data_IF_354110320377
#
_entry.id   IF_354110320377
#
_cell.length_a   1.000
_cell.length_b   1.000
_cell.length_c   1.000
_cell.angle_alpha   90.00
_cell.angle_beta   90.00
_cell.angle_gamma   90.00
#
_symmetry.space_group_name_H-M   'P 1'
#
loop_
_entity.id
_entity.type
_entity.pdbx_description
1 polymer ?
#
# COMPACT_ATOMS: atom_id res chain seq x y z
N UNK A 1 -71.01 -10.05 -8.34
CA UNK A 1 -71.25 -8.25 -8.57
C UNK A 1 -72.36 -8.50 -9.33
N UNK A 2 -73.59 -8.18 -8.38
CA UNK A 2 -75.04 -8.12 -8.96
C UNK A 2 -74.68 -6.40 -9.47
N UNK A 3 -74.71 -6.05 -10.74
CA UNK A 3 -74.78 -4.34 -10.64
C UNK A 3 -76.17 -3.27 -10.17
N UNK A 4 -75.32 -2.09 -9.30
CA UNK A 4 -75.99 -1.11 -8.49
C UNK A 4 -77.31 -0.70 -9.14
N UNK A 5 -77.88 -1.12 -10.44
CA UNK A 5 -78.95 -0.63 -10.95
C UNK A 5 -79.79 -1.51 -11.30
N UNK A 6 -80.42 -2.50 -10.66
CA UNK A 6 -81.46 -3.42 -10.90
C UNK A 6 -82.61 -2.00 -10.31
N UNK A 7 -83.54 -1.91 -11.22
CA UNK A 7 -84.23 -1.36 -11.25
C UNK A 7 -85.16 -2.19 -10.78
N UNK A 8 -85.73 -2.22 -9.43
CA UNK A 8 -87.42 -3.41 -8.76
C UNK A 8 -88.44 -3.21 -9.02
N UNK A 9 -88.59 -2.76 -10.73
CA UNK A 9 -89.49 -2.26 -10.51
C UNK A 9 -90.43 -3.08 -11.87
N UNK A 10 -89.51 -4.03 -12.56
CA UNK A 10 -89.84 -4.23 -13.74
C UNK A 10 -90.59 -6.00 -13.82
N UNK A 11 -92.07 -5.69 -14.60
CA UNK A 11 -92.29 -6.95 -14.82
C UNK A 11 -92.15 -8.19 -15.09
N UNK A 12 -91.19 -8.31 -16.18
CA UNK A 12 -90.74 -9.09 -16.86
C UNK A 12 -88.97 -8.92 -17.48
N UNK A 13 -88.51 -10.05 -17.15
CA UNK A 13 -86.66 -10.80 -17.83
C UNK A 13 -86.78 -11.31 -19.00
N UNK A 14 -85.83 -11.48 -19.14
CA UNK A 14 -85.37 -12.67 -20.35
C UNK A 14 -84.13 -13.20 -19.95
N UNK A 15 -84.60 -14.65 -19.99
CA UNK A 15 -83.47 -15.42 -19.69
C UNK A 15 -82.76 -16.54 -21.00
N UNK A 16 -81.23 -16.24 -20.95
CA UNK A 16 -80.89 -16.79 -22.01
C UNK A 16 -79.61 -17.62 -21.57
N UNK A 17 -80.03 -19.11 -21.87
CA UNK A 17 -79.23 -20.44 -21.31
C UNK A 17 -78.27 -20.76 -22.49
N UNK A 18 -77.30 -20.66 -22.19
CA UNK A 18 -76.17 -20.39 -23.58
C UNK A 18 -75.38 -22.35 -23.29
N UNK A 19 -74.84 -23.62 -24.17
CA UNK A 19 -74.65 -24.33 -24.14
C UNK A 19 -73.55 -24.41 -25.22
N UNK A 20 -71.89 -24.80 -24.49
CA UNK A 20 -71.34 -25.30 -25.39
C UNK A 20 -70.05 -25.52 -25.01
N UNK A 21 -68.69 -26.75 -25.83
CA UNK A 21 -67.20 -26.43 -25.12
C UNK A 21 -66.21 -25.43 -25.95
N UNK A 22 -65.62 -25.51 -25.22
CA UNK A 22 -64.38 -24.83 -26.14
C UNK A 22 -64.47 -23.94 -26.61
N UNK A 23 -64.99 -22.73 -26.53
CA UNK A 23 -65.22 -21.10 -26.58
C UNK A 23 -66.06 -21.24 -28.11
N UNK A 24 -67.32 -22.19 -28.37
CA UNK A 24 -68.29 -22.03 -29.15
C UNK A 24 -69.52 -22.33 -28.36
N UNK A 25 -70.15 -21.37 -28.02
CA UNK A 25 -71.45 -21.01 -26.92
C UNK A 25 -72.51 -21.43 -28.36
N UNK A 26 -73.77 -22.36 -28.33
CA UNK A 26 -74.86 -21.56 -28.68
C UNK A 26 -76.35 -21.68 -27.93
N UNK A 27 -77.14 -20.84 -28.50
CA UNK A 27 -78.32 -20.21 -27.25
C UNK A 27 -79.01 -21.67 -27.22
N UNK A 28 -79.56 -22.66 -26.14
CA UNK A 28 -79.85 -23.38 -26.05
C UNK A 28 -81.39 -22.71 -25.70
N UNK A 29 -81.08 -22.00 -24.61
CA UNK A 29 -82.80 -21.86 -24.18
C UNK A 29 -83.31 -19.99 -24.79
N UNK A 30 -83.75 -19.71 -25.14
CA UNK A 30 -84.38 -17.79 -24.75
C UNK A 30 -86.13 -17.95 -24.08
N UNK A 31 -85.99 -17.28 -22.49
CA UNK A 31 -87.60 -17.56 -22.28
C UNK A 31 -87.71 -16.28 -21.78
N UNK A 32 -88.81 -15.40 -22.50
CA UNK A 32 -89.17 -13.98 -21.78
C UNK A 32 -90.44 -14.69 -20.40
N UNK A 33 -89.92 -14.08 -19.69
CA UNK A 33 -90.24 -14.46 -18.23
C UNK A 33 -90.88 -13.51 -17.55
N UNK A 34 -92.48 -13.65 -17.62
CA UNK A 34 -93.33 -12.59 -17.10
C UNK A 34 -93.24 -13.21 -15.27
N UNK A 35 -92.97 -12.18 -14.69
CA UNK A 35 -93.30 -12.40 -13.23
C UNK A 35 -94.59 -12.51 -12.79
N UNK A 36 -95.26 -12.34 -13.28
CA UNK A 36 -96.63 -12.23 -13.00
C UNK A 36 -97.66 -13.77 -13.56
N UNK A 37 -96.69 -14.52 -14.07
CA UNK A 37 -97.42 -15.84 -14.82
C UNK A 37 -96.32 -17.17 -13.81
N UNK A 38 -95.61 -16.60 -13.15
CA UNK A 38 -95.13 -17.70 -12.52
C UNK A 38 -96.14 -18.37 -11.01
N UNK A 39 -96.28 -20.19 -11.32
CA UNK A 39 -97.15 -20.75 -10.30
C UNK A 39 -96.03 -21.88 -9.88
N UNK A 40 -96.42 -21.60 -8.38
CA UNK A 40 -95.65 -22.11 -7.04
C UNK A 40 -95.49 -23.49 -7.21
N UNK A 41 -94.13 -24.14 -7.34
CA UNK A 41 -94.46 -25.45 -7.33
C UNK A 41 -93.90 -26.17 -6.18
N UNK A 42 -93.07 -25.19 -5.01
CA UNK A 42 -93.28 -25.67 -3.69
C UNK A 42 -91.74 -25.13 -2.89
N UNK A 43 -91.63 -25.64 -1.59
CA UNK A 43 -90.39 -25.45 -1.40
C UNK A 43 -89.14 -26.41 -1.35
N UNK A 44 -89.71 -27.24 -2.32
CA UNK A 44 -88.56 -27.86 -2.63
C UNK A 44 -88.78 -28.26 -3.95
N UNK A 45 -87.41 -28.76 -4.81
CA UNK A 45 -87.25 -28.80 -6.01
C UNK A 45 -88.34 -29.85 -7.06
N UNK A 46 -89.19 -30.00 -7.22
CA UNK A 46 -89.84 -30.66 -7.82
C UNK A 46 -89.92 -30.93 -9.64
N UNK A 47 -88.93 -31.33 -10.36
CA UNK A 47 -89.08 -31.09 -12.15
C UNK A 47 -90.48 -31.86 -12.32
N UNK A 48 -91.03 -31.38 -13.18
CA UNK A 48 -92.66 -31.88 -13.83
C UNK A 48 -92.13 -32.87 -15.20
N UNK A 49 -90.87 -31.49 -15.90
CA UNK A 49 -91.05 -31.83 -17.44
C UNK A 49 -89.36 -32.01 -17.30
N UNK A 50 -88.93 -32.18 -18.70
CA UNK A 50 -87.41 -32.39 -18.90
C UNK A 50 -87.16 -31.26 -19.58
N UNK A 51 -86.05 -29.81 -19.23
CA UNK A 51 -85.81 -28.60 -19.67
C UNK A 51 -86.85 -27.74 -19.27
N UNK A 52 -87.07 -27.96 -17.55
CA UNK A 52 -87.94 -26.84 -17.21
C UNK A 52 -87.27 -25.88 -16.59
N UNK A 53 -87.01 -24.41 -16.70
CA UNK A 53 -86.48 -23.88 -15.89
C UNK A 53 -87.69 -23.51 -14.37
N UNK A 54 -87.25 -23.16 -13.52
CA UNK A 54 -87.46 -23.19 -11.96
C UNK A 54 -86.79 -22.01 -11.42
N UNK A 55 -87.79 -21.04 -10.91
CA UNK A 55 -86.56 -19.51 -10.24
C UNK A 55 -86.98 -19.99 -8.71
N UNK A 56 -85.72 -19.90 -7.84
CA UNK A 56 -85.80 -20.15 -6.56
C UNK A 56 -85.64 -18.74 -6.13
N UNK A 57 -86.89 -17.98 -5.26
CA UNK A 57 -87.03 -16.76 -4.44
C UNK A 57 -86.57 -17.53 -3.02
N UNK A 58 -86.20 -16.45 -1.77
CA UNK A 58 -86.17 -16.63 -0.47
C UNK A 58 -87.29 -17.17 0.12
N UNK A 59 -88.36 -17.55 -0.37
CA UNK A 59 -89.69 -18.17 0.07
C UNK A 59 -90.54 -19.44 -0.88
N UNK A 60 -89.70 -19.91 -1.63
CA UNK A 60 -89.87 -21.32 -2.57
C UNK A 60 -89.22 -21.10 -3.99
N UNK A 61 -89.80 -22.00 -4.56
CA UNK A 61 -89.55 -22.38 -6.11
C UNK A 61 -91.16 -22.03 -6.85
N UNK A 62 -90.67 -21.35 -8.07
CA UNK A 62 -91.77 -21.05 -9.06
C UNK A 62 -91.23 -21.39 -10.24
N UNK A 63 -92.21 -22.03 -11.14
CA UNK A 63 -92.00 -22.43 -12.78
C UNK A 63 -93.44 -21.87 -13.31
N UNK A 64 -92.86 -21.93 -15.07
CA UNK A 64 -94.19 -21.55 -15.65
C UNK A 64 -94.18 -22.71 -16.96
N UNK A 65 -95.54 -22.78 -17.55
CA UNK A 65 -95.58 -23.90 -18.56
C UNK A 65 -94.56 -23.06 -20.03
N UNK A 66 -94.03 -24.09 -20.08
CA UNK A 66 -92.74 -23.66 -21.34
C UNK A 66 -93.69 -24.28 -22.27
N UNK A 67 -94.28 -23.35 -23.43
CA UNK A 67 -94.91 -23.53 -24.89
C UNK A 67 -93.90 -23.73 -25.71
N UNK A 68 -94.03 -24.61 -26.49
CA UNK A 68 -93.56 -24.55 -27.83
C UNK A 68 -94.36 -24.97 -28.76
N UNK A 69 -94.81 -24.15 -29.60
CA UNK A 69 -95.79 -24.42 -30.70
C UNK A 69 -96.57 -23.16 -31.15
N UNK A 70 -96.87 -23.05 -32.36
CA UNK A 70 -96.63 -21.82 -33.97
C UNK A 70 -97.73 -20.80 -33.15
N UNK A 71 -97.44 -20.00 -33.63
CA UNK A 71 -98.31 -18.83 -34.29
C UNK A 71 -99.86 -18.78 -33.89
N UNK A 72 -100.51 -18.29 -32.79
CA UNK A 72 -101.87 -17.46 -33.16
C UNK A 72 -102.17 -16.20 -32.01
N UNK A 73 -102.54 -15.75 -32.09
CA UNK A 73 -103.18 -13.95 -31.79
C UNK A 73 -103.38 -14.33 -30.21
N UNK A 74 -102.40 -13.76 -29.07
CA UNK A 74 -102.83 -13.33 -27.77
C UNK A 74 -103.20 -12.47 -27.48
N UNK A 75 -104.94 -12.27 -27.53
CA UNK A 75 -105.66 -11.51 -26.82
C UNK A 75 -104.61 -11.25 -25.65
N UNK A 76 -105.17 -9.42 -25.29
CA UNK A 76 -104.86 -9.12 -24.01
C UNK A 76 -105.46 -9.20 -22.80
N UNK A 77 -104.31 -10.22 -22.18
CA UNK A 77 -104.92 -10.66 -21.07
C UNK A 77 -105.47 -9.28 -20.00
N UNK A 78 -106.53 -8.61 -20.08
CA UNK A 78 -107.09 -7.79 -18.94
C UNK A 78 -108.39 -8.93 -18.25
N UNK A 79 -107.54 -9.71 -17.44
CA UNK A 79 -108.38 -10.04 -16.13
C UNK A 79 -107.39 -10.69 -15.31
N UNK A 80 -106.89 -10.29 -14.57
CA UNK A 80 -106.10 -10.46 -13.27
C UNK A 80 -107.01 -11.58 -12.41
N UNK A 81 -107.04 -12.87 -12.11
CA UNK A 81 -108.19 -13.46 -11.44
C UNK A 81 -107.19 -13.70 -10.19
N UNK A 82 -107.70 -13.29 -8.94
CA UNK A 82 -106.78 -13.04 -7.71
C UNK A 82 -107.74 -13.91 -6.92
N UNK A 83 -106.71 -14.94 -6.47
CA UNK A 83 -107.25 -16.00 -5.34
C UNK A 83 -107.95 -14.56 -4.12
N UNK A 84 -109.29 -14.90 -3.52
CA UNK A 84 -110.11 -13.84 -2.79
C UNK A 84 -109.08 -14.45 -1.39
N UNK A 85 -108.25 -15.27 -0.80
CA UNK A 85 -107.72 -16.06 0.29
C UNK A 85 -106.46 -15.03 0.70
N UNK A 86 -106.04 -14.90 -0.52
CA UNK A 86 -104.48 -13.86 -0.57
C UNK A 86 -104.99 -12.13 -0.47
N UNK A 87 -105.92 -11.64 -0.53
CA UNK A 87 -106.31 -10.18 0.11
C UNK A 87 -106.31 -10.10 1.33
N UNK A 88 -104.78 -9.65 1.65
CA UNK A 88 -104.58 -8.95 3.66
C UNK A 88 -105.35 -7.67 3.06
N UNK A 89 -106.18 -7.19 4.44
CA UNK A 89 -106.17 -5.35 4.54
C UNK A 89 -104.86 -4.71 4.29
N UNK A 90 -105.05 -3.45 3.45
CA UNK A 90 -104.16 -2.60 3.32
C UNK A 90 -103.78 -2.33 4.14
N UNK A 91 -102.55 -1.61 4.61
CA UNK A 91 -101.37 -1.38 5.98
C UNK A 91 -102.26 0.13 6.42
N UNK A 92 -102.27 -0.40 7.67
CA UNK A 92 -103.00 1.33 8.26
C UNK A 92 -101.71 2.55 8.15
N UNK A 93 -102.22 3.73 8.17
CA UNK A 93 -101.32 4.91 8.26
C UNK A 93 -100.25 4.95 9.19
N UNK A 94 -100.63 4.41 10.80
CA UNK A 94 -99.18 4.38 11.06
C UNK A 94 -98.30 3.23 10.68
N UNK A 95 -98.40 2.28 10.12
CA UNK A 95 -97.16 1.42 9.94
C UNK A 95 -97.10 1.77 9.00
N UNK A 96 -97.56 2.63 7.64
CA UNK A 96 -96.68 3.62 6.57
C UNK A 96 -95.98 4.09 7.02
N UNK A 97 -96.18 5.51 7.87
CA UNK A 97 -95.42 6.69 9.30
C UNK A 97 -93.97 5.45 9.54
N UNK A 98 -94.46 4.81 10.32
CA UNK A 98 -93.43 4.16 10.96
C UNK A 98 -92.10 3.09 9.62
N UNK A 99 -92.65 3.02 8.57
CA UNK A 99 -92.00 2.31 7.62
C UNK A 99 -90.86 3.76 6.74
N UNK A 100 -91.64 4.97 7.05
CA UNK A 100 -91.47 6.29 6.52
C UNK A 100 -90.31 6.86 6.95
N UNK A 101 -90.76 6.74 8.37
CA UNK A 101 -89.25 7.10 9.34
C UNK A 101 -88.49 6.17 9.64
N UNK A 102 -88.35 4.88 9.89
CA UNK A 102 -87.26 3.98 9.85
C UNK A 102 -86.52 3.95 8.50
N UNK A 103 -86.92 4.20 7.04
CA UNK A 103 -86.69 5.00 5.67
C UNK A 103 -85.98 6.49 5.96
N UNK A 104 -86.49 7.03 6.75
CA UNK A 104 -85.47 8.49 6.71
C UNK A 104 -84.48 8.41 7.72
N UNK A 105 -84.46 7.09 8.72
CA UNK A 105 -83.31 7.26 9.44
C UNK A 105 -82.07 6.21 8.83
N UNK A 106 -82.60 5.47 8.03
CA UNK A 106 -81.74 4.98 7.33
C UNK A 106 -80.96 5.83 6.21
N UNK A 107 -81.96 6.40 5.70
CA UNK A 107 -80.94 7.46 4.50
C UNK A 107 -80.15 8.47 5.47
N UNK A 108 -81.00 8.84 6.56
CA UNK A 108 -79.80 9.74 7.09
C UNK A 108 -78.30 9.04 7.57
N UNK A 109 -78.47 7.69 8.35
CA UNK A 109 -77.22 6.87 9.05
C UNK A 109 -76.35 6.95 7.46
N UNK A 110 -76.71 6.47 6.27
CA UNK A 110 -75.83 6.05 5.10
C UNK A 110 -75.52 7.26 4.66
N UNK A 111 -75.86 8.62 4.71
CA UNK A 111 -74.93 9.91 5.14
C UNK A 111 -74.03 10.21 5.84
N UNK A 112 -74.25 9.67 6.61
CA UNK A 112 -73.15 9.92 8.08
C UNK A 112 -72.02 9.14 7.69
N UNK A 113 -72.50 7.73 7.42
CA UNK A 113 -71.50 6.82 6.96
C UNK A 113 -70.55 6.93 6.06
N UNK A 114 -71.38 7.95 4.79
CA UNK A 114 -70.51 8.08 3.49
C UNK A 114 -69.40 9.59 3.72
N UNK A 115 -69.60 10.68 4.91
CA UNK A 115 -69.16 11.50 5.25
C UNK A 115 -67.85 11.09 6.36
N UNK A 116 -68.25 10.21 7.20
CA UNK A 116 -67.16 9.76 8.27
C UNK A 116 -66.49 8.98 6.93
N UNK A 117 -66.90 7.97 6.31
CA UNK A 117 -65.98 7.57 5.04
C UNK A 117 -65.22 7.97 4.16
N UNK A 118 -65.31 9.35 3.85
CA UNK A 118 -64.38 10.50 3.24
C UNK A 118 -63.79 10.98 4.33
N UNK A 119 -63.97 11.64 5.42
CA UNK A 119 -62.94 11.67 6.33
C UNK A 119 -61.94 11.25 6.58
N UNK A 120 -62.41 9.66 7.33
CA UNK A 120 -61.71 8.67 7.51
C UNK A 120 -60.23 8.22 6.16
N UNK A 121 -61.18 8.80 4.92
CA UNK A 121 -59.88 8.28 3.62
C UNK A 121 -59.36 9.71 3.50
N UNK A 122 -59.91 10.91 3.66
CA UNK A 122 -58.43 11.63 4.15
C UNK A 122 -57.34 12.19 4.69
N UNK A 123 -57.88 11.40 6.00
CA UNK A 123 -56.76 11.41 7.04
C UNK A 123 -56.20 9.91 7.18
N UNK A 124 -56.34 8.85 6.23
CA UNK A 124 -55.53 8.17 5.55
C UNK A 124 -54.90 8.81 4.64
N UNK A 125 -54.71 9.36 3.69
CA UNK A 125 -54.18 10.65 2.77
C UNK A 125 -53.02 10.93 3.44
N UNK A 126 -53.61 11.81 4.24
CA UNK A 126 -52.41 12.91 5.10
C UNK A 126 -51.31 12.19 6.17
N UNK A 127 -52.01 10.78 6.51
CA UNK A 127 -51.15 10.06 7.40
C UNK A 127 -49.76 9.21 6.30
N UNK A 128 -50.44 9.20 5.22
CA UNK A 128 -49.36 8.24 4.33
C UNK A 128 -48.45 9.54 3.81
N UNK A 129 -48.95 10.74 3.76
CA UNK A 129 -48.29 11.66 3.31
C UNK A 129 -47.31 12.18 4.53
N UNK A 130 -47.68 12.17 5.37
CA UNK A 130 -46.55 12.17 6.73
C UNK A 130 -45.51 11.30 6.93
N UNK A 131 -46.15 9.82 6.63
CA UNK A 131 -44.91 8.85 7.15
C UNK A 131 -43.94 8.59 5.82
N UNK A 132 -44.24 9.16 4.71
CA UNK A 132 -43.03 9.02 3.63
C UNK A 132 -42.45 10.56 4.09
N UNK A 133 -42.56 11.65 4.36
CA UNK A 133 -41.82 12.50 4.87
C UNK A 133 -40.77 12.48 5.70
N UNK A 134 -41.83 11.72 6.64
CA UNK A 134 -40.43 10.99 8.07
C UNK A 134 -39.78 9.92 7.37
N UNK A 135 -39.55 8.91 6.91
CA UNK A 135 -39.13 8.32 6.45
C UNK A 135 -38.02 8.59 5.28
N UNK A 136 -38.19 9.50 4.67
CA UNK A 136 -37.05 10.49 4.05
C UNK A 136 -36.31 11.17 4.73
N UNK A 137 -36.75 11.55 6.07
CA UNK A 137 -36.02 12.60 7.04
C UNK A 137 -34.71 11.21 7.96
N UNK A 138 -35.59 10.35 8.15
CA UNK A 138 -34.93 9.38 8.94
C UNK A 138 -33.73 8.83 8.06
N UNK A 139 -34.13 8.63 6.72
CA UNK A 139 -33.15 7.82 5.58
C UNK A 139 -32.12 9.04 5.70
N UNK A 140 -32.60 10.08 5.46
CA UNK A 140 -31.34 11.57 5.31
C UNK A 140 -30.66 11.47 6.44
N UNK A 141 -31.07 11.42 7.70
CA UNK A 141 -30.50 11.46 9.39
C UNK A 141 -29.51 10.88 9.27
N UNK A 142 -29.95 8.98 9.07
CA UNK A 142 -29.14 8.29 8.84
C UNK A 142 -27.93 8.05 8.01
N UNK A 143 -28.30 8.94 6.86
CA UNK A 143 -27.18 9.39 5.74
C UNK A 143 -26.12 10.32 6.27
N UNK A 144 -26.51 11.17 7.05
CA UNK A 144 -25.08 12.25 7.93
C UNK A 144 -24.97 10.98 8.51
N UNK A 145 -25.51 10.44 9.59
CA UNK A 145 -24.60 9.89 10.53
C UNK A 145 -23.59 9.28 9.78
N UNK A 146 -23.57 8.09 9.15
CA UNK A 146 -22.55 7.65 8.34
C UNK A 146 -21.56 8.72 7.45
N UNK A 147 -21.84 9.10 6.82
CA UNK A 147 -20.67 10.65 6.61
C UNK A 147 -20.11 10.90 7.46
N UNK A 148 -20.70 11.59 8.70
CA UNK A 148 -20.09 11.83 9.79
C UNK A 148 -18.95 10.95 10.08
N UNK A 149 -19.34 9.84 10.51
CA UNK A 149 -18.42 8.54 11.07
C UNK A 149 -17.29 8.59 9.92
N UNK A 150 -17.71 8.25 8.52
CA UNK A 150 -16.67 8.32 7.77
C UNK A 150 -15.58 9.47 7.50
N UNK A 151 -16.26 10.66 7.61
CA UNK A 151 -15.37 11.85 8.05
C UNK A 151 -14.20 11.22 9.26
N UNK A 152 -15.10 11.46 9.99
CA UNK A 152 -13.86 10.95 11.32
C UNK A 152 -12.69 9.88 11.30
N UNK A 153 -13.48 9.02 10.65
CA UNK A 153 -12.61 7.93 9.93
C UNK A 153 -11.65 8.78 9.10
N UNK A 154 -11.76 9.15 7.84
CA UNK A 154 -10.53 9.91 7.35
C UNK A 154 -10.28 10.74 8.06
N UNK A 155 -10.39 11.72 9.31
CA UNK A 155 -9.45 12.79 9.68
C UNK A 155 -8.39 11.86 10.50
N UNK A 156 -9.01 10.49 11.18
CA UNK A 156 -8.07 9.92 11.75
C UNK A 156 -7.19 9.04 11.23
N UNK A 157 -7.53 8.57 10.10
CA UNK A 157 -5.89 7.93 9.21
C UNK A 157 -5.53 9.25 8.79
N UNK A 158 -5.61 10.29 8.15
CA UNK A 158 -5.19 11.45 7.76
C UNK A 158 -4.13 11.48 9.12
N UNK A 159 -4.35 11.63 10.17
CA UNK A 159 -3.76 11.97 11.37
C UNK A 159 -2.28 11.24 11.65
N UNK A 160 -2.39 9.66 11.45
CA UNK A 160 -1.76 9.07 11.59
C UNK A 160 -0.76 9.22 10.28
N UNK A 161 -1.16 8.94 9.11
CA UNK A 161 -0.46 9.22 7.61
C UNK A 161 0.73 9.99 7.96
N UNK A 162 0.31 11.85 8.78
CA UNK A 162 1.04 13.09 8.54
C UNK A 162 1.66 12.83 9.86
N UNK A 163 1.69 12.18 11.15
CA UNK A 163 2.76 11.92 12.24
C UNK A 163 3.36 11.15 11.56
N UNK A 164 3.40 9.87 10.78
CA UNK A 164 4.29 9.20 10.08
C UNK A 164 5.37 9.96 9.61
N UNK A 165 4.76 10.81 8.22
CA UNK A 165 5.50 11.21 7.43
C UNK A 165 6.48 12.20 7.88
N UNK A 166 5.86 12.85 9.42
CA UNK A 166 6.44 13.92 9.97
C UNK A 166 8.14 13.08 10.67
N UNK A 167 7.48 11.94 11.23
CA UNK A 167 8.54 11.09 11.75
C UNK A 167 9.77 10.73 10.94
N UNK A 168 9.13 10.17 9.97
CA UNK A 168 10.38 10.04 8.76
C UNK A 168 11.04 11.07 7.97
N UNK A 169 10.73 11.98 8.14
CA UNK A 169 11.26 13.56 7.16
C UNK A 169 12.37 13.73 8.65
N UNK A 170 11.73 13.81 10.23
CA UNK A 170 12.91 14.42 11.20
C UNK A 170 13.90 13.51 10.84
N UNK A 171 13.79 11.76 10.60
CA UNK A 171 14.96 10.86 10.48
C UNK A 171 15.97 10.99 9.55
N UNK A 172 15.37 11.50 8.30
CA UNK A 172 16.08 11.67 7.28
C UNK A 172 16.74 13.30 7.47
N UNK A 173 16.40 13.94 8.19
CA UNK A 173 16.94 15.29 8.54
C UNK A 173 18.27 15.23 9.29
N UNK A 174 18.11 14.08 10.07
CA UNK A 174 19.00 13.15 11.21
C UNK A 174 20.20 13.08 10.43
N UNK A 175 20.00 12.24 9.57
CA UNK A 175 20.74 11.46 8.26
C UNK A 175 21.10 12.29 8.15
N UNK A 176 20.85 13.37 7.44
CA UNK A 176 21.74 14.40 6.33
C UNK A 176 22.24 15.33 7.22
N UNK A 177 22.18 15.51 8.46
CA UNK A 177 23.24 16.51 8.92
C UNK A 177 23.98 15.13 9.46
N UNK A 178 24.23 14.07 9.87
CA UNK A 178 25.29 13.03 10.23
C UNK A 178 26.21 12.80 8.83
N UNK A 179 25.56 12.77 7.63
CA UNK A 179 26.53 12.58 6.62
C UNK A 179 27.37 14.14 6.13
N UNK A 180 26.44 14.87 6.27
CA UNK A 180 27.06 16.51 6.06
C UNK A 180 28.15 16.80 6.91
N UNK A 181 28.40 16.15 8.15
CA UNK A 181 29.03 16.47 9.22
C UNK A 181 30.14 15.19 8.85
N UNK A 182 30.38 14.01 8.55
CA UNK A 182 30.84 12.85 7.72
C UNK A 182 31.93 13.67 6.98
N UNK A 183 31.12 13.83 5.57
CA UNK A 183 31.39 14.51 4.79
C UNK A 183 32.34 15.62 4.79
N UNK A 184 32.14 16.60 5.53
CA UNK A 184 33.08 17.32 6.01
C UNK A 184 34.39 16.90 5.96
N UNK A 185 34.13 16.19 7.12
CA UNK A 185 35.23 15.68 7.82
C UNK A 185 36.24 14.51 7.25
N UNK A 186 35.74 14.29 6.15
CA UNK A 186 36.24 12.97 5.14
C UNK A 186 37.00 14.43 4.11
N UNK A 187 36.56 15.73 3.62
CA UNK A 187 37.05 15.99 3.09
C UNK A 187 38.84 16.95 3.66
N UNK A 188 38.66 17.42 4.96
CA UNK A 188 39.35 17.68 5.63
C UNK A 188 40.42 16.76 5.74
N UNK A 189 40.25 15.50 6.43
CA UNK A 189 41.19 14.52 6.11
C UNK A 189 41.65 13.89 4.95
N UNK A 190 41.12 13.89 4.01
CA UNK A 190 41.59 14.07 2.27
C UNK A 190 42.75 15.18 1.77
N UNK A 191 42.22 15.97 2.88
CA UNK A 191 43.15 17.48 1.93
C UNK A 191 44.44 17.42 3.04
N UNK A 192 43.83 16.73 4.70
CA UNK A 192 45.64 16.78 5.57
C UNK A 192 46.74 15.90 4.88
N UNK A 193 45.85 14.42 4.07
CA UNK A 193 46.83 13.74 3.56
C UNK A 193 47.44 13.94 1.87
N UNK A 194 46.90 14.90 1.52
CA UNK A 194 47.25 15.25 0.37
C UNK A 194 48.62 16.37 0.72
N UNK A 195 48.36 16.98 1.96
CA UNK A 195 49.43 17.62 2.28
C UNK A 195 50.85 17.23 2.87
N UNK A 196 50.45 15.57 3.48
CA UNK A 196 52.01 14.83 4.10
C UNK A 196 52.38 14.31 2.79
N UNK A 197 51.33 14.06 1.92
CA UNK A 197 52.47 13.37 0.89
C UNK A 197 52.49 13.89 -0.25
N UNK A 198 52.54 15.45 -0.22
CA UNK A 198 53.66 16.60 -0.72
C UNK A 198 54.90 16.82 0.04
N UNK A 199 54.57 16.87 1.82
CA UNK A 199 55.78 16.84 2.33
C UNK A 199 57.05 15.91 2.05
N UNK A 200 56.19 14.39 2.28
CA UNK A 200 57.24 13.39 1.91
C UNK A 200 57.39 13.35 0.58
N UNK A 201 57.24 13.42 -0.24
CA UNK A 201 58.09 14.01 -1.59
C UNK A 201 59.06 14.97 -1.42
N UNK A 202 58.98 16.00 -0.80
CA UNK A 202 59.51 17.04 -0.91
C UNK A 202 61.09 16.41 -0.01
N UNK A 203 60.53 16.11 1.51
CA UNK A 203 61.55 15.79 2.07
C UNK A 203 62.01 14.30 1.26
N UNK A 204 62.19 13.45 0.80
CA UNK A 204 62.00 12.64 0.03
C UNK A 204 63.78 13.29 -1.04
N UNK A 205 62.95 13.99 -1.79
CA UNK A 205 63.68 14.98 -2.59
C UNK A 205 64.59 15.36 -2.41
N UNK A 206 64.91 16.16 -0.86
CA UNK A 206 65.94 16.59 -0.37
C UNK A 206 66.76 15.92 0.12
N UNK A 207 66.46 14.74 0.48
CA UNK A 207 66.94 13.88 0.94
C UNK A 207 68.09 13.33 0.16
N UNK A 208 67.51 12.79 -1.32
CA UNK A 208 68.22 12.22 -2.64
C UNK A 208 69.49 13.42 -3.00
N UNK A 209 68.90 14.78 -2.96
CA UNK A 209 69.93 16.03 -3.19
C UNK A 209 71.03 16.05 -2.02
N UNK A 210 70.81 16.12 -1.09
CA UNK A 210 71.55 16.31 -0.26
C UNK A 210 72.81 14.38 -0.40
N UNK A 211 72.21 13.86 -0.35
CA UNK A 211 73.00 12.19 -0.31
C UNK A 211 73.88 12.36 -1.87
N UNK A 212 73.30 12.78 -2.74
CA UNK A 212 74.08 13.04 -3.67
C UNK A 212 75.35 14.11 -3.83
N UNK A 213 75.00 14.80 -3.11
CA UNK A 213 75.63 15.97 -2.82
C UNK A 213 77.26 15.66 -1.57
N UNK A 214 76.79 14.71 -0.29
CA UNK A 214 77.51 14.04 0.24
C UNK A 214 78.89 13.44 -0.76
N UNK A 215 77.97 12.36 -1.65
CA UNK A 215 78.60 11.61 -2.16
C UNK A 215 79.52 12.09 -3.20
N UNK A 216 79.37 13.38 -3.59
CA UNK A 216 80.14 13.90 -4.49
C UNK A 216 81.66 14.41 -3.79
N UNK A 217 81.21 15.01 -2.61
CA UNK A 217 81.86 15.73 -1.28
C UNK A 217 82.73 14.71 -0.99
N UNK A 218 82.45 13.24 -0.59
CA UNK A 218 82.82 12.11 0.07
C UNK A 218 83.89 12.05 -1.33
N UNK A 219 84.08 11.95 -2.60
CA UNK A 219 84.64 11.31 -3.54
C UNK A 219 85.58 12.45 -3.49
N UNK A 220 85.34 13.95 -3.54
CA UNK A 220 86.85 15.05 -3.71
C UNK A 220 87.53 15.23 -3.17
N UNK A 221 87.43 14.88 -1.77
CA UNK A 221 88.11 14.47 -0.44
C UNK A 221 89.06 13.65 -0.31
N UNK A 222 88.31 12.26 -0.89
CA UNK A 222 89.09 10.56 -1.16
C UNK A 222 90.08 11.13 -2.60
N UNK A 223 89.37 11.87 -3.38
CA UNK A 223 90.48 12.36 -4.38
C UNK A 223 91.84 13.51 -4.36
N UNK A 224 91.78 14.52 -3.00
CA UNK A 224 92.50 15.27 -2.15
C UNK A 224 93.34 14.43 -1.38
N UNK A 225 93.29 13.30 -1.23
CA UNK A 225 94.22 12.24 -0.08
C UNK A 225 94.51 11.62 -1.14
N UNK A 226 94.46 11.71 -2.13
CA UNK A 226 95.25 10.47 -3.22
C UNK A 226 96.54 11.69 -3.45
N UNK A 227 97.01 12.87 -2.95
CA UNK A 227 97.79 13.95 -3.13
C UNK A 227 98.45 14.27 -1.97
N UNK A 228 98.10 13.94 -0.68
CA UNK A 228 98.53 14.09 0.36
C UNK A 228 99.39 12.55 0.79
N UNK A 229 98.61 11.62 0.58
CA UNK A 229 99.41 10.49 0.62
C UNK A 229 99.61 9.56 -1.09
N UNK A 230 100.67 10.23 -1.58
CA UNK A 230 100.85 9.75 -2.85
C UNK A 230 101.34 8.26 -2.47
N UNK A 231 100.58 7.15 -3.18
CA UNK A 231 101.60 5.67 -4.03
C UNK A 231 101.83 5.11 -5.01
N UNK A 232 103.23 5.22 -5.00
CA UNK A 232 103.76 5.26 -5.90
C UNK A 232 104.46 3.63 -5.99
N UNK A 233 104.62 3.59 -7.39
CA UNK A 233 105.17 1.87 -7.53
C UNK A 233 106.73 2.54 -7.90
N UNK A 234 107.71 1.99 -7.91
CA UNK A 234 108.96 2.53 -7.84
C UNK A 234 109.52 0.92 -8.71
N UNK A 235 110.13 0.75 -9.86
CA UNK A 235 110.30 -0.21 -10.59
C UNK A 235 111.96 -0.21 -10.26
N UNK A 236 112.42 -1.18 -9.50
CA UNK A 236 114.26 -1.05 -9.50
C UNK A 236 114.91 -1.93 -10.51
N UNK A 237 116.06 -1.93 -10.83
CA UNK A 237 116.78 -1.97 -11.92
C UNK A 237 117.08 -3.72 -11.66
N UNK A 238 116.21 -4.47 -10.59
CA UNK A 238 116.11 -6.10 -10.73
C UNK A 238 114.76 -6.45 -11.20
N UNK A 239 114.07 -5.51 -12.16
CA UNK A 239 112.61 -5.92 -11.83
C UNK A 239 111.70 -6.37 -11.33
N UNK A 240 112.30 -5.49 -9.88
CA UNK A 240 111.06 -5.23 -8.59
C UNK A 240 110.19 -4.46 -8.47
N UNK A 241 108.96 -4.87 -8.65
CA UNK A 241 108.28 -3.59 -8.31
C UNK A 241 108.18 -3.37 -6.65
N UNK A 242 108.76 -2.54 -6.12
CA UNK A 242 108.36 -1.85 -5.03
C UNK A 242 107.06 -1.17 -4.31
N UNK A 243 106.27 -0.94 -3.85
CA UNK A 243 105.61 0.12 -3.70
C UNK A 243 105.94 1.52 -2.46
N UNK A 244 105.59 2.39 -2.60
CA UNK A 244 106.30 3.94 -1.86
C UNK A 244 104.96 4.56 -1.52
N UNK A 245 104.74 4.90 -0.04
CA UNK A 245 103.59 5.86 0.15
C UNK A 245 104.36 6.97 0.73
N UNK A 246 104.28 7.97 -0.08
CA UNK A 246 104.95 9.32 0.73
C UNK A 246 106.70 9.28 0.64
N UNK A 247 107.13 8.68 -0.83
CA UNK A 247 108.21 8.30 -0.43
C UNK A 247 108.84 7.39 0.32
N UNK A 248 108.50 6.85 1.31
CA UNK A 248 108.92 5.52 1.83
C UNK A 248 108.58 4.35 1.45
N UNK A 249 109.52 3.30 1.29
CA UNK A 249 109.17 2.09 0.92
C UNK A 249 108.27 0.71 1.99
N UNK A 250 107.31 0.48 1.08
CA UNK A 250 106.19 -0.07 2.06
C UNK A 250 106.54 -1.84 1.34
N UNK A 251 107.65 -2.97 2.22
CA UNK A 251 107.61 -3.82 1.55
C UNK A 251 106.50 -4.69 1.88
N UNK A 252 106.31 -5.76 0.82
CA UNK A 252 105.77 -6.95 1.04
C UNK A 252 105.78 -7.86 2.25
N UNK A 253 104.72 -8.03 3.22
CA UNK A 253 104.99 -9.09 3.94
C UNK A 253 106.08 -10.25 4.73
N UNK A 254 106.56 -10.93 3.32
CA UNK A 254 107.42 -11.80 3.35
C UNK A 254 108.72 -11.40 4.02
N UNK A 255 109.21 -9.69 3.32
CA UNK A 255 110.47 -8.90 2.98
C UNK A 255 110.96 -7.60 4.56
N UNK A 256 110.11 -8.08 5.48
CA UNK A 256 109.91 -7.08 6.62
C UNK A 256 111.67 -7.24 7.32
N UNK A 257 111.76 -8.61 7.76
CA UNK A 257 113.22 -9.07 8.20
C UNK A 257 114.40 -8.20 7.79
N UNK A 258 114.47 -7.97 6.60
CA UNK A 258 115.66 -7.41 5.56
C UNK A 258 116.11 -5.97 5.79
N UNK A 259 114.85 -5.34 5.99
CA UNK A 259 115.07 -3.89 5.88
C UNK A 259 114.52 -3.36 7.07
N UNK A 260 115.04 -1.84 7.10
CA UNK A 260 114.72 -0.65 8.30
C UNK A 260 113.68 -0.89 8.72
N UNK A 261 113.51 -0.95 10.55
CA UNK A 261 112.00 -1.09 11.05
C UNK A 261 111.49 0.37 10.99
N UNK A 262 112.59 1.34 10.93
CA UNK A 262 112.46 2.89 11.42
C UNK A 262 111.33 3.36 9.99
N UNK A 263 112.07 2.69 8.83
CA UNK A 263 111.23 3.22 7.84
C UNK A 263 109.72 2.65 7.43
N UNK A 264 110.19 1.07 7.08
CA UNK A 264 108.48 0.10 7.45
C UNK A 264 107.52 0.79 8.52
N UNK A 265 108.11 1.14 9.72
CA UNK A 265 106.99 1.55 10.59
C UNK A 265 106.21 2.75 10.25
N UNK A 266 107.57 3.91 9.77
CA UNK A 266 106.99 5.10 9.36
C UNK A 266 105.65 5.17 7.97
N UNK A 267 106.07 4.27 6.91
CA UNK A 267 105.40 4.37 5.77
C UNK A 267 104.04 3.09 6.32
N UNK A 268 104.25 2.45 7.24
CA UNK A 268 102.87 1.60 7.85
C UNK A 268 102.06 2.92 8.78
N UNK A 269 102.72 3.71 9.33
CA UNK A 269 102.02 4.70 9.78
C UNK A 269 101.09 5.48 8.73
N UNK A 270 101.86 6.22 7.78
CA UNK A 270 100.95 6.75 6.98
C UNK A 270 100.07 5.90 6.19
N UNK A 271 100.03 4.27 5.69
CA UNK A 271 98.98 3.18 5.86
C UNK A 271 97.93 3.20 6.61
N UNK A 272 98.50 3.21 7.92
CA UNK A 272 97.34 3.53 9.20
C UNK A 272 96.42 4.93 9.15
N UNK A 273 97.07 5.91 8.96
CA UNK A 273 95.95 7.36 9.11
C UNK A 273 95.40 7.45 7.25
N UNK A 274 95.74 6.93 6.66
CA UNK A 274 94.91 6.77 5.25
C UNK A 274 93.93 6.23 5.39
N UNK A 275 93.56 4.88 5.95
CA UNK A 275 92.79 3.83 5.89
C UNK A 275 91.69 4.50 6.75
N UNK A 276 92.21 4.82 8.13
CA UNK A 276 91.60 5.64 8.99
C UNK A 276 90.97 6.89 8.31
N UNK A 277 91.29 7.83 7.68
CA UNK A 277 90.41 9.02 6.90
C UNK A 277 89.62 8.63 5.70
N UNK A 278 89.77 7.67 5.07
CA UNK A 278 89.37 6.98 4.22
C UNK A 278 87.82 6.65 5.02
N UNK A 279 88.07 5.91 6.10
CA UNK A 279 86.84 5.91 6.73
C UNK A 279 85.83 6.82 7.43
N UNK A 280 86.57 7.64 7.83
CA UNK A 280 85.70 9.03 8.20
C UNK A 280 85.34 9.79 7.05
N UNK A 281 85.96 9.23 5.90
CA UNK A 281 85.16 10.76 4.84
C UNK A 281 83.94 9.78 3.93
N UNK A 282 83.95 8.07 4.59
CA UNK A 282 82.99 7.11 4.51
C UNK A 282 82.16 7.45 4.82
N UNK A 283 82.05 7.19 6.32
CA UNK A 283 81.55 7.31 7.20
C UNK A 283 81.11 5.86 7.40
N UNK A 284 82.03 4.99 7.38
CA UNK A 284 82.12 3.64 7.65
C UNK A 284 82.82 2.99 8.23
N UNK A 285 82.18 2.53 9.74
CA UNK A 285 82.98 2.10 10.98
C UNK A 285 83.91 1.08 10.37
N UNK A 286 85.42 1.43 10.90
CA UNK A 286 85.95 -0.10 10.50
C UNK A 286 86.11 -1.05 11.92
N UNK A 287 86.09 -2.46 11.40
CA UNK A 287 85.48 -3.47 12.01
C UNK A 287 87.46 -3.93 12.80
N UNK A 288 88.04 -3.61 12.45
CA UNK A 288 89.22 -3.66 13.70
C UNK A 288 89.82 -1.79 13.87
N UNK A 289 89.30 -0.86 14.64
CA UNK A 289 89.49 -0.06 15.40
C UNK A 289 91.18 0.82 15.20
N UNK A 290 91.39 1.78 14.36
CA UNK A 290 92.62 2.10 13.99
C UNK A 290 93.13 3.06 14.65
N UNK A 291 94.05 3.09 15.97
CA UNK A 291 94.64 4.23 16.70
C UNK A 291 96.02 4.55 15.91
N UNK A 292 95.78 6.04 15.46
CA UNK A 292 96.63 6.56 14.88
C UNK A 292 97.52 7.24 15.55
N UNK A 293 99.13 6.51 15.65
CA UNK A 293 100.22 7.40 16.53
C UNK A 293 101.44 7.37 15.76
N UNK A 294 101.49 8.11 14.52
CA UNK A 294 102.63 8.29 13.18
C UNK A 294 103.31 6.66 13.13
N UNK A 295 104.34 6.64 13.59
CA UNK A 295 105.31 5.24 13.31
C UNK A 295 104.89 4.30 14.37
N UNK A 296 104.16 4.80 15.42
CA UNK A 296 103.74 3.66 16.23
C UNK A 296 102.17 3.22 16.39
N UNK A 297 101.82 3.58 15.50
CA UNK A 297 100.13 3.25 14.77
C UNK A 297 99.48 1.78 15.22
N UNK A 298 98.76 1.50 15.26
CA UNK A 298 98.31 0.24 16.15
C UNK A 298 96.96 -0.08 15.89
N UNK A 299 96.46 -1.38 15.81
CA UNK A 299 94.87 -1.46 14.96
C UNK A 299 94.56 -2.13 16.49
N UNK A 300 93.19 -2.60 16.99
CA UNK A 300 92.83 -2.71 17.91
C UNK A 300 92.25 -4.02 17.60
N UNK A 301 92.05 -5.29 17.92
CA UNK A 301 91.52 -6.47 18.02
C UNK A 301 90.42 -6.95 18.32
N UNK A 302 89.11 -6.19 18.30
CA UNK A 302 87.79 -6.55 19.32
C UNK A 302 87.03 -7.73 19.03
N UNK A 303 87.63 -8.72 17.91
CA UNK A 303 86.58 -10.09 17.80
C UNK A 303 87.50 -11.02 17.91
N UNK A 304 88.74 -11.46 18.20
CA UNK A 304 89.65 -12.63 18.70
C UNK A 304 89.71 -12.88 19.78
N UNK A 305 88.78 -13.68 20.39
CA UNK A 305 88.13 -13.69 21.69
C UNK A 305 89.31 -14.24 22.85
N UNK A 306 90.72 -15.06 21.80
CA UNK A 306 91.95 -15.61 22.27
C UNK A 306 92.84 -14.52 22.84
N UNK A 307 93.02 -13.35 22.81
CA UNK A 307 93.86 -12.51 23.13
C UNK A 307 93.51 -11.76 24.12
N UNK A 308 94.64 -11.39 24.93
CA UNK A 308 94.85 -11.04 26.72
C UNK A 308 94.89 -9.72 26.19
N UNK A 309 93.55 -8.54 27.17
CA UNK A 309 94.01 -7.07 26.55
C UNK A 309 94.89 -5.99 26.49
N UNK A 310 96.15 -7.02 26.88
CA UNK A 310 97.65 -6.18 26.37
C UNK A 310 98.22 -7.03 24.89
N UNK A 311 97.36 -8.29 24.48
CA UNK A 311 97.69 -7.99 23.05
C UNK A 311 96.39 -7.89 22.28
N UNK A 312 95.60 -6.92 22.33
CA UNK A 312 94.65 -6.35 21.62
C UNK A 312 95.24 -4.89 20.82
N UNK A 313 96.14 -4.36 21.71
CA UNK A 313 96.44 -3.25 21.35
C UNK A 313 98.03 -2.82 20.27
#
# INVERSE_FOLDING_TARGET
MLPDLLDTSVSCFVVRIWGGWEEQFTLLIEWKVNLDGLRYTGQQIRSRNPNEIIFGFNDGYYASDFDHKDHSERKKNSLLLVDQSSVRNSYSVFSLLRLHTAQRAIKQTQVTVQKIGKEIEEKLRTTVACNERKKERECMQMRLGMLRGELERQRKVLGRETDLRQKERAQLQKKEEAFSTKHHSLGMERESLTEQHKECTAKRELFLKSNAQLTFRCRQLLSELSYIYPIDVVTTAANQSDYVICGVKLPNSEDFQAKDDGSVAVALGYTAHLVLMISCFLQIPLRYPVIHKGSRSSIKDTITDKLSEKERE
#
